data_IF_574281621525
#
_entry.id   IF_574281621525
#
_cell.length_a   1.000
_cell.length_b   1.000
_cell.length_c   1.000
_cell.angle_alpha   90.00
_cell.angle_beta   90.00
_cell.angle_gamma   90.00
#
_symmetry.space_group_name_H-M   'P 1'
#
loop_
_entity.id
_entity.type
_entity.pdbx_description
1 polymer ?
#
# COMPACT_ATOMS: atom_id res chain seq x y z
N UNK A 1 -2.59 -10.78 -8.99
CA UNK A 1 -4.04 -10.87 -7.98
C UNK A 1 -3.81 -11.99 -7.02
N UNK A 2 -3.84 -12.34 -5.89
CA UNK A 2 -3.68 -12.98 -5.00
C UNK A 2 -4.77 -12.66 -3.91
N UNK A 3 -5.12 -11.45 -3.07
CA UNK A 3 -5.52 -11.21 -1.93
C UNK A 3 -7.35 -11.72 -2.47
N UNK A 4 -8.23 -11.33 -1.60
CA UNK A 4 -9.37 -11.32 -1.32
C UNK A 4 -10.26 -10.46 -2.12
N UNK A 5 -10.93 -10.85 -2.97
CA UNK A 5 -11.72 -9.81 -4.25
C UNK A 5 -10.52 -9.26 -5.32
N UNK A 6 -9.41 -9.49 -5.19
CA UNK A 6 -8.87 -8.89 -6.01
C UNK A 6 -8.97 -9.40 -7.73
N UNK A 7 -8.32 -8.64 -8.80
CA UNK A 7 -8.67 -9.16 -10.40
C UNK A 7 -7.86 -7.82 -11.10
N UNK A 8 -7.36 -8.39 -11.74
CA UNK A 8 -6.76 -7.46 -13.15
C UNK A 8 -7.71 -7.60 -13.98
N UNK A 9 -7.70 -6.14 -15.11
CA UNK A 9 -8.37 -6.45 -16.01
C UNK A 9 -7.09 -6.52 -17.69
N UNK A 10 -6.91 -7.32 -18.85
CA UNK A 10 -6.57 -7.36 -19.55
C UNK A 10 -7.34 -6.19 -20.48
N UNK A 11 -6.10 -5.21 -21.01
CA UNK A 11 -6.59 -4.10 -21.81
C UNK A 11 -6.25 -4.33 -23.11
N UNK A 12 -4.91 -4.49 -23.92
CA UNK A 12 -4.61 -4.57 -24.94
C UNK A 12 -3.59 -5.67 -25.12
N UNK A 13 -3.15 -6.57 -26.27
CA UNK A 13 -2.27 -7.29 -25.98
C UNK A 13 -1.35 -6.81 -27.52
N UNK A 14 -0.01 -6.07 -27.55
CA UNK A 14 1.14 -5.66 -28.75
C UNK A 14 2.47 -6.18 -28.70
N UNK A 15 2.70 -7.11 -29.54
CA UNK A 15 4.36 -8.13 -29.83
C UNK A 15 3.85 -9.41 -29.08
N UNK A 16 4.97 -9.16 -27.99
CA UNK A 16 5.36 -9.84 -27.08
C UNK A 16 4.37 -9.44 -25.40
N UNK A 17 3.89 -8.39 -25.32
CA UNK A 17 3.36 -7.60 -24.15
C UNK A 17 1.79 -7.59 -24.28
N UNK A 18 1.29 -7.83 -23.09
CA UNK A 18 0.16 -7.58 -22.69
C UNK A 18 -0.25 -6.45 -21.60
N UNK A 19 -1.06 -5.48 -22.01
CA UNK A 19 -1.29 -3.93 -21.21
C UNK A 19 -2.45 -4.83 -19.99
N UNK A 20 -2.17 -4.68 -18.77
CA UNK A 20 -2.88 -5.02 -17.75
C UNK A 20 -3.34 -4.04 -16.76
N UNK A 21 -3.97 -3.98 -16.48
CA UNK A 21 -4.64 -2.68 -15.66
C UNK A 21 -4.46 -4.08 -13.91
N UNK A 22 -3.75 -3.34 -13.17
CA UNK A 22 -3.82 -3.99 -11.98
C UNK A 22 -5.09 -3.89 -10.87
N UNK A 23 -4.95 -4.40 -9.80
CA UNK A 23 -5.89 -3.98 -8.69
C UNK A 23 -6.13 -2.88 -8.23
N UNK A 24 -4.13 -2.14 -7.87
CA UNK A 24 -4.13 -0.86 -7.32
C UNK A 24 -4.22 0.25 -8.45
N UNK A 25 -4.91 -0.03 -9.85
CA UNK A 25 -5.38 0.72 -11.00
C UNK A 25 -4.17 1.53 -11.55
N UNK A 26 -2.81 0.98 -11.61
CA UNK A 26 -1.49 0.78 -12.10
C UNK A 26 -1.89 0.32 -13.13
N UNK A 27 -1.18 1.02 -14.41
CA UNK A 27 -1.72 0.12 -16.11
C UNK A 27 -0.05 0.17 -16.40
N UNK A 28 -0.26 -1.52 -16.69
CA UNK A 28 1.48 -1.95 -16.50
C UNK A 28 1.64 -3.26 -17.38
N UNK A 29 2.59 -3.53 -18.36
CA UNK A 29 3.28 -4.30 -19.19
C UNK A 29 3.83 -5.82 -18.98
N UNK A 30 2.98 -6.65 -19.06
CA UNK A 30 3.67 -8.13 -18.69
C UNK A 30 3.74 -8.95 -19.82
N UNK A 31 4.56 -9.28 -19.87
CA UNK A 31 4.81 -10.87 -20.90
C UNK A 31 3.69 -11.81 -21.45
N UNK A 32 3.29 -12.02 -22.40
CA UNK A 32 2.57 -12.61 -23.07
C UNK A 32 2.49 -14.87 -22.50
N UNK A 33 3.60 -14.50 -22.03
CA UNK A 33 3.96 -15.82 -21.98
C UNK A 33 3.86 -15.96 -20.36
N UNK A 34 3.26 -15.21 -19.75
CA UNK A 34 3.03 -15.28 -18.48
C UNK A 34 1.59 -15.66 -17.96
N UNK A 35 1.31 -17.10 -17.00
CA UNK A 35 -0.04 -17.22 -17.10
C UNK A 35 -0.73 -16.82 -15.91
N UNK A 36 -2.37 -16.42 -16.31
CA UNK A 36 -3.01 -16.24 -15.44
C UNK A 36 -4.76 -17.23 -15.40
N UNK A 37 -5.22 -16.97 -14.27
CA UNK A 37 -6.26 -17.64 -13.82
C UNK A 37 -7.17 -16.92 -14.31
N UNK A 38 -8.56 -17.12 -15.12
CA UNK A 38 -9.98 -16.46 -15.39
C UNK A 38 -10.42 -16.54 -14.03
N UNK A 39 -11.03 -15.51 -13.89
CA UNK A 39 -11.94 -14.87 -12.72
C UNK A 39 -11.37 -13.87 -11.94
N UNK A 40 -11.99 -13.87 -10.76
CA UNK A 40 -11.88 -12.71 -9.09
C UNK A 40 -11.90 -13.99 -8.72
N UNK A 41 -10.48 -13.20 -7.15
CA UNK A 41 -10.81 -13.89 -6.20
C UNK A 41 -11.47 -14.36 -4.91
N UNK A 42 -11.88 -15.47 -4.47
CA UNK A 42 -13.11 -15.61 -4.58
C UNK A 42 -13.08 -14.43 -2.69
N UNK A 43 -14.05 -14.81 -1.98
CA UNK A 43 -14.20 -13.85 -0.18
C UNK A 43 -14.06 -12.51 -0.27
N UNK A 44 -15.22 -12.01 -1.37
CA UNK A 44 -15.68 -10.38 -1.35
C UNK A 44 -15.87 -9.79 -0.10
N UNK A 45 -16.73 -10.42 0.35
CA UNK A 45 -16.71 -10.01 1.96
C UNK A 45 -15.86 -9.53 2.88
N UNK A 46 -14.48 -10.31 2.63
CA UNK A 46 -13.47 -9.76 3.31
C UNK A 46 -13.26 -8.72 3.90
N UNK A 47 -13.87 -7.37 2.86
CA UNK A 47 -13.53 -6.09 3.24
C UNK A 47 -14.23 -5.47 4.56
N UNK A 48 -15.36 -6.46 4.31
CA UNK A 48 -16.84 -6.35 5.15
C UNK A 48 -16.56 -6.56 6.69
N UNK A 49 -15.62 -7.22 7.36
CA UNK A 49 -15.42 -7.96 8.20
C UNK A 49 -14.94 -7.06 9.84
N UNK A 50 -16.07 -7.01 10.54
CA UNK A 50 -15.85 -5.99 11.60
C UNK A 50 -15.13 -6.34 12.39
N UNK A 51 -13.96 -6.14 13.50
CA UNK A 51 -12.78 -6.66 13.84
C UNK A 51 -13.49 -6.36 15.08
N UNK A 52 -14.22 -5.44 15.71
CA UNK A 52 -15.38 -5.50 17.53
C UNK A 52 -14.15 -5.04 18.56
N UNK A 53 -13.15 -6.23 18.46
CA UNK A 53 -12.47 -5.81 20.15
C UNK A 53 -10.84 -5.85 19.88
N UNK A 54 -10.00 -5.41 20.52
CA UNK A 54 -8.79 -5.58 20.26
C UNK A 54 -8.39 -6.67 20.57
N UNK A 55 -8.75 -7.43 21.32
CA UNK A 55 -8.21 -8.87 21.01
C UNK A 55 -8.37 -9.36 19.76
N UNK A 56 -9.33 -9.46 19.15
CA UNK A 56 -9.51 -10.00 17.45
C UNK A 56 -8.00 -9.56 16.63
N UNK A 57 -7.24 -8.16 17.28
CA UNK A 57 -6.30 -7.60 16.44
C UNK A 57 -5.24 -8.59 17.07
N UNK A 58 -5.03 -8.77 17.89
CA UNK A 58 -3.54 -9.40 18.63
C UNK A 58 -3.98 -11.13 18.40
N UNK A 59 -5.28 -11.77 17.70
CA UNK A 59 -5.23 -13.01 17.69
C UNK A 59 -4.68 -13.12 16.30
N UNK A 60 -4.48 -11.64 15.25
CA UNK A 60 -4.22 -12.21 13.95
C UNK A 60 -2.17 -11.67 13.60
N UNK A 61 -2.33 -11.73 15.15
CA UNK A 61 -0.65 -11.37 15.64
C UNK A 61 0.33 -9.76 15.49
N UNK A 62 -0.81 -8.77 15.28
CA UNK A 62 -0.56 -7.77 15.48
C UNK A 62 -0.64 -7.19 16.93
N UNK A 63 0.51 -6.48 17.07
CA UNK A 63 0.55 -5.73 18.33
C UNK A 63 0.14 -4.06 18.56
N UNK A 64 -0.14 -3.47 19.65
CA UNK A 64 -0.47 -2.26 19.36
C UNK A 64 0.40 -1.39 19.70
N UNK A 65 0.44 -0.54 18.70
CA UNK A 65 0.73 0.59 18.12
C UNK A 65 0.92 1.85 18.71
N UNK A 66 1.93 2.55 19.28
CA UNK A 66 1.75 4.03 19.75
C UNK A 66 1.90 5.24 19.24
N UNK A 67 1.13 5.88 19.27
CA UNK A 67 1.54 6.98 17.89
C UNK A 67 2.78 7.70 18.53
N UNK A 68 3.18 8.54 17.57
CA UNK A 68 4.73 9.37 17.65
C UNK A 68 4.09 10.71 18.46
N UNK A 69 3.31 11.01 18.34
CA UNK A 69 2.71 12.83 19.48
C UNK A 69 2.97 12.40 20.20
N UNK A 70 3.00 10.87 20.98
CA UNK A 70 2.77 10.86 22.34
C UNK A 70 3.76 9.99 23.47
N UNK A 71 5.19 10.41 22.43
CA UNK A 71 6.52 9.63 22.76
C UNK A 71 7.32 11.24 23.54
N UNK A 72 8.47 10.96 23.69
CA UNK A 72 9.43 11.60 23.91
C UNK A 72 10.00 12.47 22.56
N UNK A 73 10.82 13.31 22.93
CA UNK A 73 11.63 14.24 21.65
C UNK A 73 12.21 12.91 21.16
N UNK A 74 13.30 12.39 22.22
CA UNK A 74 14.02 11.04 21.70
C UNK A 74 13.85 9.68 21.21
N UNK A 75 12.83 9.75 21.28
CA UNK A 75 11.82 8.76 20.60
C UNK A 75 11.05 9.00 19.19
N UNK A 76 10.83 9.84 18.81
CA UNK A 76 9.98 10.29 17.14
C UNK A 76 10.25 11.95 17.33
N UNK A 77 10.71 11.73 15.91
CA UNK A 77 10.35 13.47 15.48
C UNK A 77 8.74 13.99 15.53
N UNK A 78 8.22 14.04 16.38
CA UNK A 78 6.90 14.29 16.54
C UNK A 78 6.72 14.47 18.26
N UNK A 79 7.42 13.48 19.28
CA UNK A 79 7.53 13.50 20.61
C UNK A 79 7.59 15.03 21.06
N UNK A 80 7.15 14.97 22.68
CA UNK A 80 7.47 16.04 23.39
C UNK A 80 6.45 17.25 22.89
N UNK A 81 6.67 18.32 23.92
CA UNK A 81 5.85 19.54 24.07
C UNK A 81 4.70 19.14 25.40
N UNK A 82 4.40 20.65 25.93
CA UNK A 82 3.41 20.80 27.04
C UNK A 82 2.08 20.18 27.01
N UNK A 83 1.92 19.41 27.05
CA UNK A 83 0.34 19.07 27.40
C UNK A 83 0.34 18.24 25.72
N UNK A 84 -1.16 18.26 25.11
CA UNK A 84 -1.29 17.64 23.95
C UNK A 84 -1.38 18.39 22.47
N UNK A 85 -0.46 18.87 21.62
CA UNK A 85 0.18 19.51 20.86
C UNK A 85 -0.07 18.89 19.44
N UNK A 86 0.11 19.81 18.17
CA UNK A 86 0.11 19.23 17.02
C UNK A 86 1.05 18.76 16.08
N UNK A 87 2.26 18.79 17.35
CA UNK A 87 3.58 18.61 16.74
C UNK A 87 4.28 18.89 15.69
N UNK A 88 5.22 18.33 14.96
CA UNK A 88 6.01 18.57 13.99
C UNK A 88 5.23 18.41 12.37
N UNK A 89 5.64 19.28 11.69
CA UNK A 89 5.54 18.25 9.91
C UNK A 89 5.60 16.33 10.23
N UNK A 90 4.42 16.00 9.33
CA UNK A 90 3.71 14.48 9.79
C UNK A 90 5.06 13.41 9.45
N UNK A 91 6.17 13.22 9.72
CA UNK A 91 7.37 12.25 9.79
C UNK A 91 7.31 10.94 10.56
N UNK A 92 7.62 9.85 10.22
CA UNK A 92 8.11 8.67 10.24
C UNK A 92 9.21 8.80 11.30
N UNK A 93 9.49 7.49 12.54
CA UNK A 93 10.18 7.58 13.56
C UNK A 93 11.78 8.09 12.83
N UNK A 94 11.81 7.99 11.89
CA UNK A 94 12.96 7.95 11.43
C UNK A 94 13.72 9.32 10.73
N UNK A 95 12.58 10.28 10.73
CA UNK A 95 12.36 11.65 10.40
C UNK A 95 12.40 11.68 8.34
N UNK A 96 11.84 10.86 8.34
CA UNK A 96 11.50 10.84 6.71
C UNK A 96 10.05 11.22 6.54
N UNK A 97 9.32 11.91 5.71
CA UNK A 97 8.26 13.25 5.78
C UNK A 97 7.44 12.12 5.38
N UNK A 98 5.94 11.91 5.64
CA UNK A 98 5.06 10.57 5.57
C UNK A 98 3.67 11.33 4.78
N UNK A 99 3.73 12.60 4.64
CA UNK A 99 2.34 13.27 3.31
C UNK A 99 3.44 13.77 1.95
N UNK A 100 2.92 12.99 1.10
CA UNK A 100 2.91 12.92 -0.20
C UNK A 100 4.53 12.84 -0.74
N UNK A 101 5.58 12.34 0.23
CA UNK A 101 6.90 11.48 -0.60
C UNK A 101 6.55 10.61 -1.03
N UNK A 102 7.29 10.39 -2.13
CA UNK A 102 7.21 9.52 -3.03
C UNK A 102 9.08 8.63 -2.79
N UNK A 103 8.88 7.34 -2.34
CA UNK A 103 9.33 7.09 -1.52
C UNK A 103 10.01 5.49 -3.02
N UNK A 104 9.67 5.71 -3.99
CA UNK A 104 9.94 4.78 -5.22
C UNK A 104 11.53 5.48 -5.73
N UNK A 105 12.45 5.02 -5.40
CA UNK A 105 13.47 5.17 -6.23
C UNK A 105 13.79 5.22 -7.65
N UNK A 106 13.88 6.43 -8.34
CA UNK A 106 13.96 6.31 -10.06
C UNK A 106 14.84 5.86 -10.52
N UNK A 107 14.73 5.71 -11.84
CA UNK A 107 15.58 4.70 -12.92
C UNK A 107 15.41 3.24 -12.70
N UNK A 108 14.58 2.62 -12.02
CA UNK A 108 14.69 1.32 -11.93
C UNK A 108 14.17 1.05 -13.24
N UNK A 109 14.67 -0.40 -13.68
CA UNK A 109 14.54 -1.18 -14.73
C UNK A 109 12.77 -1.28 -15.37
N UNK A 110 12.40 -1.52 -13.94
CA UNK A 110 10.94 -1.76 -14.09
C UNK A 110 10.04 -0.64 -14.20
N UNK A 111 10.60 0.68 -14.10
CA UNK A 111 9.83 2.07 -14.95
C UNK A 111 9.39 1.62 -16.03
N UNK A 112 10.13 1.43 -17.30
CA UNK A 112 9.78 1.28 -18.24
C UNK A 112 8.76 0.34 -19.05
N UNK A 113 8.14 -0.59 -17.81
CA UNK A 113 7.06 -1.18 -18.11
C UNK A 113 5.83 -0.86 -17.46
N UNK A 114 6.13 0.30 -17.05
CA UNK A 114 4.60 0.85 -16.53
C UNK A 114 3.96 2.02 -16.91
N UNK A 115 3.07 2.18 -17.68
CA UNK A 115 2.13 2.96 -18.60
C UNK A 115 1.76 4.44 -17.54
N UNK A 116 0.96 3.65 -16.89
CA UNK A 116 0.56 5.19 -15.84
C UNK A 116 0.41 4.39 -14.91
N UNK A 117 0.81 5.34 -13.75
CA UNK A 117 1.02 4.99 -12.04
C UNK A 117 -0.27 4.89 -11.45
N UNK A 118 -0.98 4.30 -10.86
CA UNK A 118 -1.71 4.17 -9.60
C UNK A 118 -2.65 6.00 -9.66
N UNK A 119 -3.51 6.23 -10.32
CA UNK A 119 -4.33 7.00 -9.42
C UNK A 119 -5.01 6.97 -8.38
N UNK A 120 -5.26 7.73 -7.27
CA UNK A 120 -6.19 7.82 -5.94
C UNK A 120 -7.55 7.72 -6.09
#
# INVERSE_FOLDING_TARGET
>A
CRSAGAQAQLLAKEGDRATLRLPSGEVRYVALECMATIGQVGNLDHENVSVGKAGRVRWKGFRPTVRGTVMNPVDHPMGGGEGKGKGNHPMTPWGKPTKGYKTRRGARPSDSMIVTRRKK
#
